data_IF_806191771593
#
_entry.id   IF_806191771593
#
_cell.length_a   1.000
_cell.length_b   1.000
_cell.length_c   1.000
_cell.angle_alpha   90.00
_cell.angle_beta   90.00
_cell.angle_gamma   90.00
#
_symmetry.space_group_name_H-M   'P 1'
#
loop_
_entity.id
_entity.type
_entity.pdbx_description
1 polymer ?
#
# COMPACT_ATOMS: atom_id res chain seq x y z
N UNK A 1 2.27 6.13 -14.23
CA UNK A 1 0.95 5.96 -13.14
C UNK A 1 1.63 4.53 -12.95
N UNK A 2 2.33 3.66 -13.20
CA UNK A 2 3.09 1.91 -13.06
C UNK A 2 4.42 2.56 -11.58
N UNK A 3 5.16 3.51 -12.19
CA UNK A 3 6.17 4.01 -10.60
C UNK A 3 5.32 4.65 -9.19
N UNK A 4 4.71 5.55 -9.49
CA UNK A 4 3.84 5.59 -8.55
C UNK A 4 3.21 4.33 -7.33
N UNK A 5 2.52 3.26 -8.49
CA UNK A 5 2.27 1.93 -7.78
C UNK A 5 3.21 1.33 -6.86
N UNK A 6 4.78 0.95 -7.54
CA UNK A 6 5.45 0.54 -7.31
C UNK A 6 6.05 1.59 -5.57
N UNK A 7 5.81 2.45 -6.02
CA UNK A 7 6.44 3.58 -4.57
C UNK A 7 5.61 3.30 -3.44
N UNK A 8 4.09 3.36 -3.36
CA UNK A 8 2.99 2.81 -2.30
C UNK A 8 3.60 1.55 -2.35
N UNK A 9 3.49 0.58 -2.68
CA UNK A 9 4.06 -0.86 -2.78
C UNK A 9 5.35 -0.81 -1.24
N UNK A 10 6.30 0.22 -1.61
CA UNK A 10 8.00 0.26 -0.93
C UNK A 10 7.24 0.46 0.53
N UNK A 11 6.52 1.66 0.56
CA UNK A 11 5.87 1.78 1.73
C UNK A 11 5.01 1.44 2.26
N UNK A 12 4.36 0.10 1.83
CA UNK A 12 2.96 -0.47 2.44
C UNK A 12 4.39 -1.77 3.16
N UNK A 13 5.33 -2.40 2.61
CA UNK A 13 6.86 -3.16 3.08
C UNK A 13 7.19 -2.51 4.21
N UNK A 14 7.50 -1.52 4.25
CA UNK A 14 8.02 -0.75 5.26
C UNK A 14 7.36 -0.34 6.57
N UNK A 15 6.27 -0.13 6.61
CA UNK A 15 4.81 0.17 7.35
C UNK A 15 5.10 -1.30 8.15
N UNK A 16 4.57 -2.28 7.25
CA UNK A 16 4.45 -3.75 7.58
C UNK A 16 5.89 -4.17 8.54
N UNK A 17 7.18 -3.94 7.85
CA UNK A 17 8.65 -3.96 8.78
C UNK A 17 8.29 -2.95 10.46
N UNK A 18 7.85 -1.80 10.27
CA UNK A 18 7.79 -1.05 11.78
C UNK A 18 6.43 -1.64 12.61
N UNK A 19 5.18 -2.56 11.77
CA UNK A 19 4.80 -3.15 12.81
C UNK A 19 5.24 -4.37 13.26
N UNK A 20 6.16 -5.29 12.44
CA UNK A 20 6.85 -6.42 13.21
C UNK A 20 7.66 -6.14 13.84
N UNK A 21 8.69 -4.93 13.83
CA UNK A 21 9.07 -4.57 14.73
C UNK A 21 9.19 -3.93 16.33
N UNK A 22 7.45 -3.23 16.00
CA UNK A 22 6.69 -3.16 17.05
C UNK A 22 6.42 -4.33 17.95
N UNK A 23 6.33 -5.51 17.33
CA UNK A 23 5.64 -6.71 17.53
C UNK A 23 6.74 -7.67 18.68
N UNK A 24 8.42 -7.68 18.00
CA UNK A 24 9.19 -8.34 18.22
C UNK A 24 10.10 -7.50 19.47
N UNK A 25 10.55 -6.06 19.58
CA UNK A 25 10.96 -4.90 19.80
C UNK A 25 10.37 -4.56 20.91
N UNK A 26 10.04 -5.64 22.68
CA UNK A 26 9.16 -4.55 23.47
C UNK A 26 10.25 -4.69 24.39
N UNK A 27 10.31 -3.78 24.97
CA UNK A 27 11.17 -3.38 25.86
C UNK A 27 10.46 -2.45 27.19
N UNK A 28 10.82 -3.27 28.24
CA UNK A 28 10.08 -3.11 29.70
C UNK A 28 11.00 -2.36 30.89
N UNK A 29 11.06 -0.82 30.24
CA UNK A 29 12.16 -0.46 31.63
C UNK A 29 11.80 -0.99 33.24
N UNK A 30 10.60 -0.85 33.28
CA UNK A 30 10.36 -0.75 34.73
C UNK A 30 11.09 -2.63 35.46
N UNK A 31 11.73 -2.44 35.95
CA UNK A 31 12.42 -3.25 37.25
C UNK A 31 11.70 -3.78 38.62
N UNK A 32 11.14 -4.62 37.94
CA UNK A 32 10.42 -5.01 39.35
C UNK A 32 11.02 -5.53 40.31
N UNK A 33 10.26 -4.78 41.45
CA UNK A 33 10.71 -5.20 43.04
C UNK A 33 9.92 -4.64 43.92
N UNK A 34 8.35 -4.71 43.54
CA UNK A 34 6.99 -4.33 44.58
C UNK A 34 5.91 -5.17 43.81
N UNK A 35 5.23 -6.24 44.64
CA UNK A 35 4.15 -6.59 44.25
C UNK A 35 2.69 -5.62 44.16
N UNK A 36 2.32 -5.60 43.25
CA UNK A 36 1.37 -4.55 42.82
C UNK A 36 0.28 -4.76 43.07
N UNK A 37 -0.59 -4.78 44.29
CA UNK A 37 -2.51 -5.22 44.20
C UNK A 37 -3.05 -3.90 44.24
N UNK A 38 -4.06 -4.16 43.42
CA UNK A 38 -4.64 -3.12 43.13
C UNK A 38 -4.30 -2.32 41.96
N UNK A 39 -3.21 -2.56 40.80
CA UNK A 39 -2.93 -1.63 39.75
C UNK A 39 -4.03 -1.99 38.39
N UNK A 40 -4.87 -0.94 38.50
CA UNK A 40 -5.68 -1.22 37.13
C UNK A 40 -4.62 -1.01 35.91
N UNK A 41 -4.45 -2.28 35.19
CA UNK A 41 -3.33 -2.56 34.54
C UNK A 41 -2.07 -2.28 34.82
N UNK A 42 -1.40 -3.20 35.70
CA UNK A 42 0.15 -3.44 35.69
C UNK A 42 1.17 -2.12 34.67
N UNK A 43 2.19 -1.97 35.08
CA UNK A 43 2.47 -0.63 33.85
C UNK A 43 3.46 -1.48 32.77
N UNK A 44 3.64 -2.97 32.66
CA UNK A 44 3.86 -4.11 31.63
C UNK A 44 2.50 -3.89 31.01
N UNK A 45 1.47 -4.35 31.41
CA UNK A 45 0.50 -4.44 30.40
C UNK A 45 -0.18 -2.89 30.28
N UNK A 46 -0.33 -2.23 30.51
CA UNK A 46 -0.07 -0.83 30.09
C UNK A 46 1.06 -0.75 28.36
N UNK A 47 2.42 -0.97 29.18
CA UNK A 47 3.42 -0.43 27.61
C UNK A 47 3.06 -1.32 27.00
N UNK A 48 2.78 -2.83 27.09
CA UNK A 48 2.37 -3.86 26.05
C UNK A 48 0.67 -3.25 24.83
N UNK A 49 -0.08 -2.56 25.87
CA UNK A 49 -1.36 -2.64 25.11
C UNK A 49 -0.86 -1.01 24.07
N UNK A 50 0.03 -0.07 24.41
CA UNK A 50 0.25 0.92 23.77
C UNK A 50 1.32 0.57 23.05
N UNK A 51 2.17 -0.28 23.20
CA UNK A 51 2.71 -1.08 21.90
C UNK A 51 2.04 -2.23 20.88
N UNK A 52 1.14 -2.65 20.84
CA UNK A 52 0.49 -3.67 20.46
C UNK A 52 -0.70 -2.34 19.22
N UNK A 53 -1.48 -1.15 20.09
CA UNK A 53 -1.63 -0.15 19.33
C UNK A 53 -0.96 0.72 17.95
N UNK A 54 0.40 0.76 18.54
CA UNK A 54 1.40 1.04 17.23
C UNK A 54 1.66 -0.15 16.42
N UNK A 55 1.65 -1.31 16.54
CA UNK A 55 1.82 -2.58 15.45
C UNK A 55 0.17 -2.05 14.87
N UNK A 56 -0.60 -2.11 15.31
CA UNK A 56 -1.77 -1.89 14.50
C UNK A 56 -1.37 -1.21 13.75
N UNK A 57 -1.43 0.13 14.24
CA UNK A 57 -1.27 1.29 13.55
C UNK A 57 -0.48 0.60 12.25
N UNK A 58 0.47 0.19 11.87
CA UNK A 58 1.54 0.47 11.50
C UNK A 58 0.74 -1.27 10.06
N UNK A 59 0.30 -1.43 10.56
CA UNK A 59 -0.29 -2.71 9.55
C UNK A 59 -1.86 -2.16 8.61
N UNK A 60 -2.37 -1.46 9.54
CA UNK A 60 -3.26 -0.69 9.00
C UNK A 60 -2.98 0.33 7.90
N UNK A 61 -1.78 1.36 8.23
CA UNK A 61 -1.35 2.05 7.27
C UNK A 61 -0.20 1.33 6.14
N UNK A 62 0.08 -0.01 6.26
CA UNK A 62 0.09 -0.98 5.14
C UNK A 62 -0.79 -1.60 4.58
N UNK A 63 -1.65 -1.78 4.60
CA UNK A 63 -3.17 -1.75 3.88
C UNK A 63 -3.44 -0.60 3.21
N UNK A 64 -3.63 0.03 3.63
CA UNK A 64 -3.89 1.50 3.09
C UNK A 64 -3.08 1.84 1.63
N UNK A 65 -2.03 1.41 1.98
CA UNK A 65 -0.73 1.63 1.19
C UNK A 65 -1.19 0.82 -0.09
N UNK A 66 -1.25 -0.79 0.26
CA UNK A 66 -1.40 -2.11 -0.63
C UNK A 66 -2.91 -1.53 -1.53
N UNK A 67 -3.32 -1.07 -1.24
CA UNK A 67 -5.03 -0.39 -1.55
C UNK A 67 -5.10 0.24 -2.40
N UNK A 68 -4.24 1.41 -2.29
CA UNK A 68 -3.78 2.19 -3.33
C UNK A 68 -2.81 2.23 -4.14
N UNK A 69 -1.61 0.91 -3.95
CA UNK A 69 -0.94 0.58 -5.21
C UNK A 69 -1.62 -0.26 -6.11
N UNK A 70 -2.46 -1.08 -5.63
CA UNK A 70 -3.56 -1.73 -6.46
C UNK A 70 -4.39 -1.07 -7.30
N UNK A 71 -4.58 0.48 -6.97
CA UNK A 71 -5.71 1.00 -7.78
C UNK A 71 -5.04 1.56 -9.11
N UNK A 72 -3.57 2.27 -8.74
CA UNK A 72 -2.85 2.96 -9.38
C UNK A 72 -2.08 1.68 -10.69
N UNK A 73 -1.78 0.78 -10.22
CA UNK A 73 -1.89 -0.14 -11.00
C UNK A 73 -2.74 -0.42 -11.88
N UNK A 74 -4.00 -1.64 -11.50
CA UNK A 74 -4.92 -1.26 -12.56
C UNK A 74 -5.36 -0.42 -13.18
N UNK A 75 -5.26 1.14 -12.89
CA UNK A 75 -5.55 2.10 -13.67
C UNK A 75 -4.40 2.39 -14.53
N UNK A 76 -3.51 2.01 -14.20
CA UNK A 76 -2.06 2.30 -15.37
C UNK A 76 -2.04 0.93 -16.82
N UNK A 77 -2.52 0.09 -15.89
CA UNK A 77 -2.51 -1.16 -16.82
C UNK A 77 -3.88 -1.36 -18.68
N UNK A 78 -4.65 -0.43 -17.44
CA UNK A 78 -6.45 0.11 -18.18
C UNK A 78 -6.04 1.27 -19.06
N UNK A 79 -5.37 1.79 -18.71
CA UNK A 79 -5.06 3.26 -19.56
C UNK A 79 -4.00 3.01 -20.83
N UNK A 80 -2.91 1.59 -20.82
CA UNK A 80 -1.87 1.28 -21.64
C UNK A 80 -2.79 0.74 -22.94
N UNK A 81 -3.83 0.21 -22.41
CA UNK A 81 -4.66 -0.77 -23.16
C UNK A 81 -5.82 -0.35 -24.02
N UNK A 82 -6.41 1.23 -23.72
CA UNK A 82 -7.43 2.11 -24.17
C UNK A 82 -6.19 3.21 -25.02
N UNK A 83 -5.04 3.54 -25.24
CA UNK A 83 -4.26 3.89 -25.72
C UNK A 83 -3.96 3.47 -26.68
N UNK A 84 -3.51 2.26 -26.90
CA UNK A 84 -3.85 0.96 -27.80
C UNK A 84 -4.33 0.43 -28.82
N UNK A 85 -5.78 0.51 -28.07
CA UNK A 85 -7.10 0.28 -29.02
C UNK A 85 -7.69 1.61 -29.68
N UNK A 86 -7.03 3.11 -29.16
CA UNK A 86 -7.57 3.90 -29.89
C UNK A 86 -6.45 4.11 -31.14
N UNK A 87 -5.36 4.06 -31.04
CA UNK A 87 -3.93 3.83 -32.10
C UNK A 87 -4.53 2.81 -33.37
N UNK A 88 -5.10 1.58 -32.83
CA UNK A 88 -5.56 0.69 -33.84
C UNK A 88 -6.50 1.17 -34.46
N UNK A 89 -7.25 1.75 -33.83
CA UNK A 89 -8.55 2.35 -34.67
C UNK A 89 -8.27 3.33 -35.54
N UNK A 90 -7.57 4.15 -35.02
CA UNK A 90 -7.12 5.71 -35.95
C UNK A 90 -6.40 4.99 -37.24
N UNK A 91 -5.57 4.03 -36.97
CA UNK A 91 -4.60 3.34 -38.47
C UNK A 91 -5.61 2.59 -39.53
N UNK A 92 -6.80 2.14 -38.42
CA UNK A 92 -7.61 1.70 -39.47
C UNK A 92 -8.42 2.73 -40.55
N UNK A 93 -8.84 3.67 -39.74
CA UNK A 93 -9.51 5.09 -40.17
C UNK A 93 -8.58 5.15 -41.38
N UNK A 94 -7.53 5.54 -41.04
CA UNK A 94 -6.44 6.28 -42.27
C UNK A 94 -6.24 5.55 -43.24
N UNK A 95 -6.23 4.32 -43.31
CA UNK A 95 -6.05 2.99 -44.14
C UNK A 95 -7.54 3.29 -45.28
N UNK A 96 -8.76 3.00 -44.63
CA UNK A 96 -9.86 3.38 -45.31
C UNK A 96 -9.59 4.65 -45.97
N UNK A 97 -9.65 5.34 -45.65
CA UNK A 97 -9.09 6.95 -46.35
C UNK A 97 -8.34 6.90 -47.31
N UNK A 98 -7.03 6.15 -47.10
CA UNK A 98 -6.46 6.10 -48.45
C UNK A 98 -6.75 5.05 -49.59
N UNK A 99 -7.39 4.18 -49.41
CA UNK A 99 -8.11 3.30 -50.25
C UNK A 99 -9.13 3.83 -50.87
N UNK A 100 -10.07 5.04 -50.09
CA UNK A 100 -10.45 5.47 -51.54
C UNK A 100 -10.24 6.87 -51.86
N UNK A 101 -9.40 7.23 -51.50
CA UNK A 101 -8.75 8.09 -52.26
C UNK A 101 -8.13 7.95 -53.70
N UNK A 102 -7.12 6.37 -53.80
CA UNK A 102 -6.74 5.54 -54.66
C UNK A 102 -7.66 4.93 -55.83
N UNK A 103 -9.25 5.07 -55.16
CA UNK A 103 -9.76 4.68 -56.27
C UNK A 103 -10.98 6.07 -57.08
N UNK A 104 -10.09 6.60 -57.21
CA UNK A 104 -10.87 8.29 -57.48
C UNK A 104 -9.71 8.76 -58.77
#
# INVERSE_FOLDING_TARGET
MKEGAYLFYFFSVVSAGFGFYKYWHYDNSEGYAATPVNAYVGGDAYNYIINANYMIAFFVLALIFVVIANHLFKMAVLTEKQTSNNQVAKRQLMQKRMRRVNRV
#
